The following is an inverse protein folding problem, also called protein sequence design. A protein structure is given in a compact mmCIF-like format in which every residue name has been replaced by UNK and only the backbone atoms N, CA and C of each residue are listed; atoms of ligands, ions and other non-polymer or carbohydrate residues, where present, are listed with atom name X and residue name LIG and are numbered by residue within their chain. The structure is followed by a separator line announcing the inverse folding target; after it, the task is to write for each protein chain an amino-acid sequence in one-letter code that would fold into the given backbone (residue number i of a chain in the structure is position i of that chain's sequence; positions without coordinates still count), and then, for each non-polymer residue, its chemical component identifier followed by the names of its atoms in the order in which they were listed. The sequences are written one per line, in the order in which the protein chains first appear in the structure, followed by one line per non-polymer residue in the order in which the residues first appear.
data_IF_204838843745
#
_entry.id   IF_204838843745
#
_cell.length_a   1.000
_cell.length_b   1.000
_cell.length_c   1.000
_cell.angle_alpha   90.00
_cell.angle_beta   90.00
_cell.angle_gamma   90.00
#
_symmetry.space_group_name_H-M   'P 1'
#
loop_
_entity.id
_entity.type
_entity.pdbx_description
1 polymer ?
#
# COMPACT_ATOMS: atom_id res chain seq x y z
N UNK A 1 -6.95 -6.03 7.91
CA UNK A 1 -7.49 -7.09 8.20
C UNK A 1 -8.66 -7.28 7.72
N UNK A 2 -9.09 -8.65 7.09
CA UNK A 2 -10.30 -8.71 6.78
C UNK A 2 -11.36 -9.60 7.89
N UNK A 3 -12.55 -9.49 7.81
CA UNK A 3 -13.87 -10.32 8.57
C UNK A 3 -13.45 -11.64 8.97
N UNK A 4 -13.20 -12.48 7.51
CA UNK A 4 -12.57 -13.59 7.93
C UNK A 4 -11.72 -13.90 6.46
N UNK A 5 -11.06 -15.53 7.21
CA UNK A 5 -10.20 -15.83 5.98
C UNK A 5 -11.01 -16.13 4.45
N UNK A 6 -12.18 -16.07 4.35
CA UNK A 6 -13.33 -16.20 3.11
C UNK A 6 -13.14 -14.85 2.66
N UNK A 7 -13.31 -13.68 3.03
CA UNK A 7 -13.54 -12.70 2.92
C UNK A 7 -12.10 -12.56 2.36
N UNK A 8 -10.98 -12.23 3.00
CA UNK A 8 -9.53 -12.51 2.66
C UNK A 8 -9.67 -12.91 1.24
N UNK A 9 -9.78 -14.21 0.73
CA UNK A 9 -9.60 -15.01 -0.04
C UNK A 9 -10.29 -14.88 -1.66
N UNK A 10 -11.67 -14.30 -1.02
CA UNK A 10 -12.69 -13.80 -2.19
C UNK A 10 -12.01 -12.13 -2.48
N UNK A 11 -11.76 -11.27 -1.32
CA UNK A 11 -11.13 -10.08 -2.13
C UNK A 11 -9.52 -10.25 -2.86
N UNK A 12 -8.55 -10.85 -2.22
CA UNK A 12 -7.30 -11.48 -3.12
C UNK A 12 -7.80 -12.10 -4.34
N UNK A 13 -8.58 -13.03 -4.66
CA UNK A 13 -9.17 -13.70 -5.78
C UNK A 13 -9.85 -11.94 -6.74
N UNK A 14 -10.92 -11.05 -6.56
CA UNK A 14 -11.18 -10.04 -7.32
C UNK A 14 -10.13 -9.37 -7.57
N UNK A 15 -8.93 -9.24 -6.38
CA UNK A 15 -7.93 -8.21 -6.85
C UNK A 15 -7.02 -8.82 -8.08
N UNK A 16 -6.95 -10.11 -8.22
CA UNK A 16 -5.93 -10.71 -9.27
C UNK A 16 -5.95 -10.03 -11.01
N UNK A 17 -7.29 -9.87 -11.35
CA UNK A 17 -7.85 -8.95 -12.67
C UNK A 17 -7.69 -8.18 -13.12
N UNK A 18 -7.96 -7.14 -11.66
CA UNK A 18 -7.17 -5.63 -11.29
C UNK A 18 -5.61 -5.81 -11.10
N UNK A 19 -5.20 -6.60 -10.58
CA UNK A 19 -3.28 -5.96 -10.72
C UNK A 19 -2.98 -6.53 -12.20
N UNK A 20 -3.37 -7.43 -12.67
CA UNK A 20 -3.00 -8.08 -14.32
C UNK A 20 -3.56 -7.06 -14.73
N UNK A 21 -4.77 -6.50 -15.28
CA UNK A 21 -5.23 -5.00 -15.80
C UNK A 21 -3.96 -3.85 -15.56
N UNK A 22 -3.53 -3.79 -14.50
CA UNK A 22 -2.62 -2.68 -13.75
C UNK A 22 -1.68 -2.80 -14.75
N UNK A 23 -0.69 -3.83 -14.41
CA UNK A 23 0.49 -4.03 -15.12
C UNK A 23 0.33 -4.28 -16.49
N UNK A 24 -0.39 -4.61 -17.06
CA UNK A 24 -1.05 -4.28 -18.75
C UNK A 24 -0.74 -3.23 -18.66
N UNK A 25 -0.98 -2.22 -17.91
CA UNK A 25 -1.35 -0.54 -19.12
C UNK A 25 0.30 -0.25 -18.43
N UNK A 26 1.14 -0.73 -18.15
CA UNK A 26 2.47 -0.36 -18.06
C UNK A 26 3.53 -0.34 -19.71
N UNK A 27 3.62 0.51 -20.03
CA UNK A 27 4.55 0.97 -20.81
C UNK A 27 6.10 1.68 -20.59
N UNK A 28 6.36 1.82 -19.39
CA UNK A 28 7.70 1.85 -18.95
C UNK A 28 7.91 1.82 -17.39
N UNK A 29 9.04 1.45 -17.38
CA UNK A 29 9.82 0.44 -15.70
C UNK A 29 9.31 1.43 -14.83
N UNK A 30 9.27 2.92 -14.83
CA UNK A 30 8.88 4.04 -14.15
C UNK A 30 7.57 3.52 -13.41
N UNK A 31 6.48 3.03 -14.01
CA UNK A 31 5.03 3.11 -14.01
C UNK A 31 5.02 1.29 -12.76
N UNK A 32 5.95 0.60 -13.04
CA UNK A 32 5.94 -0.73 -12.33
C UNK A 32 5.42 -0.49 -11.38
N UNK A 33 6.20 0.23 -10.34
CA UNK A 33 5.95 -0.02 -8.65
C UNK A 33 4.62 0.81 -8.06
N UNK A 34 3.87 1.64 -8.71
CA UNK A 34 2.67 1.96 -8.87
C UNK A 34 1.61 0.91 -8.97
N UNK A 35 2.17 -0.08 -10.38
CA UNK A 35 1.02 -0.68 -10.69
C UNK A 35 1.37 -2.00 -10.29
N UNK A 36 2.21 -2.11 -9.73
CA UNK A 36 2.20 -3.19 -8.60
C UNK A 36 1.46 -3.33 -7.17
N UNK A 37 1.05 -2.25 -6.82
CA UNK A 37 0.15 -1.92 -5.36
C UNK A 37 -1.49 -3.12 -5.53
N UNK A 38 -1.98 -2.82 -6.71
CA UNK A 38 -3.03 -4.13 -6.43
C UNK A 38 -2.66 -5.68 -6.02
N UNK A 39 -1.20 -5.96 -6.96
CA UNK A 39 -0.85 -7.39 -6.48
C UNK A 39 -0.46 -7.35 -5.20
N UNK A 40 0.13 -6.32 -4.68
CA UNK A 40 0.99 -6.26 -3.35
C UNK A 40 -0.42 -6.58 -2.13
N UNK A 41 -1.72 -5.43 -2.57
CA UNK A 41 -2.82 -6.06 -1.97
C UNK A 41 -3.43 -7.11 -1.83
N UNK A 42 -3.11 -7.94 -3.13
CA UNK A 42 -3.86 -9.16 -3.65
C UNK A 42 -3.00 -10.38 -2.93
N UNK A 43 -1.56 -10.09 -3.06
CA UNK A 43 -0.67 -11.19 -1.99
C UNK A 43 -1.09 -11.08 -0.34
N UNK A 44 -1.31 -9.86 0.54
CA UNK A 44 -1.16 -9.51 1.19
C UNK A 44 -2.94 -10.00 1.75
N UNK A 45 -3.39 -9.61 1.22
CA UNK A 45 -4.95 -11.01 1.98
C UNK A 45 -4.52 -12.34 1.93
N UNK A 46 -4.37 -13.08 0.57
CA UNK A 46 -4.01 -14.26 0.30
C UNK A 46 -3.31 -14.87 1.56
N UNK A 47 -1.60 -14.21 1.85
CA UNK A 47 -0.83 -14.10 3.25
C UNK A 47 -1.97 -14.11 4.38
N UNK A 48 -3.06 -13.21 4.46
CA UNK A 48 -3.52 -13.03 5.85
C UNK A 48 -4.68 -14.24 5.62
N UNK A 49 -5.75 -14.73 4.49
CA UNK A 49 -6.11 -15.85 4.43
C UNK A 49 -5.30 -16.87 5.15
N UNK A 50 -4.39 -17.51 4.95
CA UNK A 50 -3.41 -18.30 5.41
C UNK A 50 -3.21 -17.92 6.74
N UNK A 51 -3.46 -17.00 7.38
CA UNK A 51 -2.85 -17.12 8.88
C UNK A 51 -4.27 -17.69 9.66
N UNK A 52 -5.43 -17.57 8.91
CA UNK A 52 -6.65 -17.95 10.08
C UNK A 52 -6.46 -19.53 10.45
N UNK A 53 -6.37 -20.30 9.57
CA UNK A 53 -6.31 -21.66 10.11
C UNK A 53 -5.45 -22.05 11.36
N UNK A 54 -4.28 -21.21 11.07
CA UNK A 54 -3.25 -21.46 12.28
C UNK A 54 -3.34 -20.75 13.50
N UNK A 55 -4.45 -19.73 13.45
CA UNK A 55 -4.85 -19.50 14.92
C UNK A 55 -5.79 -20.39 15.62
N UNK A 56 -6.29 -21.67 14.58
CA UNK A 56 -7.16 -22.65 14.79
C UNK A 56 -5.80 -23.81 15.13
N UNK A 57 -4.62 -23.82 15.24
CA UNK A 57 -3.64 -24.78 15.82
C UNK A 57 -3.96 -25.87 14.62
N UNK A 58 -3.80 -25.97 13.55
CA UNK A 58 -4.20 -26.63 11.78
C UNK A 58 -2.78 -26.51 11.62
N UNK A 59 -1.58 -25.82 11.79
CA UNK A 59 -0.77 -25.56 10.67
C UNK A 59 0.85 -25.30 11.81
N UNK A 60 1.88 -26.03 11.30
CA UNK A 60 2.58 -26.16 12.08
C UNK A 60 3.32 -24.61 12.54
N UNK A 61 3.96 -24.75 13.98
CA UNK A 61 4.20 -23.39 13.98
C UNK A 61 5.25 -22.63 13.53
N UNK A 62 6.29 -23.02 12.97
CA UNK A 62 7.51 -22.63 11.64
C UNK A 62 6.19 -22.08 10.57
N UNK A 63 5.31 -22.75 10.29
CA UNK A 63 4.73 -21.53 9.03
C UNK A 63 4.23 -20.64 9.53
N UNK A 64 3.01 -20.84 10.60
CA UNK A 64 2.87 -19.52 11.56
C UNK A 64 3.94 -18.15 11.20
N UNK A 65 4.67 -18.70 12.25
CA UNK A 65 5.83 -17.35 12.24
C UNK A 65 5.83 -16.67 10.98
N UNK A 66 6.61 -17.99 9.74
CA UNK A 66 7.01 -17.03 8.28
C UNK A 66 5.08 -16.01 7.87
N UNK A 67 4.34 -16.42 7.97
CA UNK A 67 3.02 -16.12 7.24
C UNK A 67 2.94 -14.46 8.21
N UNK A 68 2.70 -14.72 9.08
CA UNK A 68 2.83 -13.25 10.20
C UNK A 68 3.92 -12.21 9.69
N UNK A 69 5.40 -12.92 9.75
CA UNK A 69 6.08 -12.12 9.43
C UNK A 69 6.32 -11.35 8.31
N UNK A 70 5.85 -12.20 6.89
CA UNK A 70 5.54 -11.55 5.55
C UNK A 70 4.66 -10.72 5.68
N UNK A 71 3.25 -11.22 6.40
CA UNK A 71 2.17 -10.24 6.61
C UNK A 71 2.62 -8.87 7.17
N UNK A 72 3.12 -8.70 8.02
CA UNK A 72 3.63 -7.63 8.89
C UNK A 72 4.84 -6.54 8.23
N UNK A 73 6.40 -8.27 7.41
CA UNK A 73 6.64 -6.96 6.45
C UNK A 73 5.92 -6.42 5.60
N UNK A 74 5.19 -6.62 4.59
CA UNK A 74 4.37 -6.11 3.30
C UNK A 74 3.84 -4.82 3.64
N UNK A 75 3.12 -4.98 5.29
CA UNK A 75 2.28 -3.83 6.21
C UNK A 75 3.51 -2.52 6.04
N UNK A 76 4.48 -3.08 7.41
CA UNK A 76 5.53 -2.21 7.73
C UNK A 76 6.86 -1.98 6.96
N UNK A 77 7.26 -2.90 6.79
CA UNK A 77 8.91 -2.99 5.63
C UNK A 77 8.24 -2.46 4.32
N UNK A 78 7.67 -2.64 3.61
CA UNK A 78 7.46 -2.82 2.17
C UNK A 78 6.75 -1.35 1.75
N UNK A 79 5.51 -1.42 2.70
CA UNK A 79 4.56 -0.03 1.80
C UNK A 79 5.33 1.26 2.52
N UNK A 80 5.73 1.83 3.53
CA UNK A 80 6.29 3.26 4.08
C UNK A 80 7.54 3.30 2.17
N UNK A 81 8.01 2.57 2.02
CA UNK A 81 9.35 2.52 0.58
C UNK A 81 8.85 2.79 -0.42
N UNK A 82 7.57 1.74 -0.65
CA UNK A 82 6.93 1.64 -1.86
C UNK A 82 6.31 2.70 -2.23
N UNK A 83 5.51 3.20 -1.67
CA UNK A 83 4.68 4.00 -2.08
C UNK A 83 5.16 5.44 -2.15
N UNK A 84 6.08 5.85 -1.27
CA UNK A 84 6.95 7.39 -2.20
C UNK A 84 7.28 7.01 -3.02
N UNK A 85 8.42 6.04 -3.29
CA UNK A 85 9.30 5.59 -4.60
C UNK A 85 7.94 5.35 -6.04
N UNK A 86 6.99 5.13 -5.27
CA UNK A 86 5.91 4.74 -6.55
C UNK A 86 5.41 6.17 -7.07
N UNK A 87 5.28 7.26 -6.14
CA UNK A 87 5.05 8.27 -6.43
C UNK A 87 6.07 9.02 -7.26
N UNK A 88 6.91 9.32 -6.64
CA UNK A 88 8.44 9.98 -6.96
C UNK A 88 8.74 9.19 -8.91
N UNK A 89 8.45 8.07 -8.86
CA UNK A 89 8.95 7.59 -10.06
C UNK A 89 7.45 8.30 -11.29
N UNK A 90 6.27 8.30 -10.85
CA UNK A 90 5.75 8.97 -11.84
C UNK A 90 5.89 10.59 -11.68
N UNK A 91 6.28 11.03 -11.38
CA UNK A 91 6.57 12.35 -11.07
C UNK A 91 7.19 12.93 -12.19
N UNK A 92 6.69 14.10 -12.86
CA UNK A 92 7.67 14.70 -13.65
C UNK A 92 8.98 15.74 -12.98
N UNK A 93 10.10 15.62 -13.34
CA UNK A 93 11.23 15.89 -12.92
C UNK A 93 11.30 16.68 -12.29
N UNK A 94 10.49 18.48 -12.74
CA UNK A 94 10.42 19.10 -12.02
C UNK A 94 9.66 18.89 -10.80
N UNK A 95 8.81 17.96 -10.60
CA UNK A 95 8.09 17.71 -8.83
C UNK A 95 8.52 17.14 -8.58
N UNK A 96 9.87 16.43 -8.52
CA UNK A 96 9.77 15.03 -7.63
C UNK A 96 10.53 15.68 -6.98
N UNK A 97 11.40 17.04 -6.81
CA UNK A 97 11.56 16.99 -5.52
C UNK A 97 10.61 17.78 -3.78
N UNK A 98 9.61 17.59 -4.32
CA UNK A 98 8.18 17.34 -3.41
C UNK A 98 8.77 16.63 -2.87
N UNK A 99 8.52 15.35 -3.67
CA UNK A 99 8.61 13.86 -3.08
C UNK A 99 9.71 12.86 -2.54
N UNK A 100 10.47 13.92 -2.90
CA UNK A 100 12.23 13.36 -2.46
C UNK A 100 12.22 13.25 -0.65
N UNK A 101 11.72 13.97 0.12
CA UNK A 101 11.73 13.64 1.65
C UNK A 101 10.80 12.94 2.28
N UNK A 102 9.81 12.79 1.69
CA UNK A 102 9.42 11.16 1.42
C UNK A 102 9.86 9.90 1.46
N UNK A 103 10.85 10.43 0.54
CA UNK A 103 11.61 8.55 -0.08
C UNK A 103 12.49 8.32 1.32
N UNK A 104 13.17 9.37 1.25
CA UNK A 104 14.11 9.50 2.33
C UNK A 104 13.47 8.88 4.19
N UNK A 105 12.48 9.68 4.39
CA UNK A 105 11.22 9.26 5.49
C UNK A 105 11.31 7.76 5.43
N UNK A 106 10.52 7.46 4.18
CA UNK A 106 10.07 6.17 4.15
C UNK A 106 10.99 5.01 4.31
N UNK A 107 12.35 5.50 3.86
CA UNK A 107 13.62 4.45 3.99
C UNK A 107 14.07 4.09 5.56
N UNK A 108 13.67 5.02 5.93
CA UNK A 108 14.09 5.38 7.77
C UNK A 108 13.09 4.86 8.23
N UNK A 109 11.68 4.88 8.00
CA UNK A 109 10.68 4.52 8.77
C UNK A 109 10.40 2.66 8.03
N UNK A 110 10.69 2.05 7.04
CA UNK A 110 10.80 0.92 6.58
C UNK A 110 11.96 -0.10 7.17
N UNK A 111 13.29 0.63 7.31
CA UNK A 111 14.57 0.10 7.61
C UNK A 111 14.08 -0.06 9.70
N UNK A 112 14.00 0.72 10.37
CA UNK A 112 13.48 0.46 11.52
C UNK A 112 12.43 -0.53 11.54
N UNK A 113 10.93 -0.44 11.40
CA UNK A 113 9.96 -1.43 11.06
C UNK A 113 10.42 -2.69 10.75
N UNK A 114 11.37 -2.60 9.90
CA UNK A 114 11.20 -4.41 8.96
C UNK A 114 12.47 -4.86 10.83
N UNK A 115 13.32 -4.37 11.05
CA UNK A 115 14.37 -4.60 11.95
C UNK A 115 13.55 -5.11 13.10
N UNK A 116 12.19 -4.29 13.50
CA UNK A 116 11.62 -4.80 14.68
C UNK A 116 10.27 -5.86 14.42
N UNK A 117 10.34 -5.87 13.61
CA UNK A 117 9.58 -7.16 12.42
C UNK A 117 10.54 -8.25 12.61
N UNK A 118 11.58 -8.37 12.55
CA UNK A 118 12.48 -9.33 12.69
C UNK A 118 12.75 -10.07 13.92
N UNK A 119 13.31 -9.08 14.70
CA UNK A 119 14.18 -9.13 15.89
C UNK A 119 13.04 -9.08 17.34
N UNK A 120 11.96 -8.88 17.24
CA UNK A 120 10.66 -8.97 18.43
C UNK A 120 10.00 -9.83 17.56
N UNK A 121 9.08 -10.66 18.94
CA UNK A 121 8.29 -11.60 18.61
C UNK A 121 6.76 -10.80 18.29
N UNK A 122 5.95 -11.63 18.11
CA UNK A 122 4.65 -11.05 17.58
C UNK A 122 3.23 -12.04 18.39
N UNK A 123 2.91 -11.17 18.91
CA UNK A 123 1.63 -12.34 19.41
C UNK A 123 0.40 -11.83 18.28
N UNK A 124 -0.27 -13.06 18.07
CA UNK A 124 -1.38 -13.26 17.03
C UNK A 124 -2.60 -13.01 17.71
N UNK A 125 -3.30 -12.41 18.32
CA UNK A 125 -4.95 -12.37 19.29
C UNK A 125 -6.04 -12.50 18.35
N UNK A 126 -6.88 -13.45 18.58
CA UNK A 126 -7.64 -13.71 17.30
C UNK A 126 -9.22 -13.28 18.43
N UNK A 127 -9.23 -12.36 17.36
CA UNK A 127 -10.81 -11.73 17.65
C UNK A 127 -11.92 -12.45 17.13
N UNK A 128 -13.45 -12.87 16.84
CA UNK A 128 -14.49 -13.33 16.55
C UNK A 128 -14.62 -12.97 14.75
N UNK A 129 -13.78 -11.73 14.59
CA UNK A 129 -14.02 -11.04 13.15
C UNK A 129 -12.43 -10.52 12.21
N UNK A 130 -11.42 -10.00 13.41
CA UNK A 130 -10.27 -10.03 12.68
C UNK A 130 -8.88 -10.78 13.65
N UNK A 131 -8.08 -10.80 13.06
CA UNK A 131 -6.89 -11.06 13.84
C UNK A 131 -6.24 -9.59 13.98
N UNK A 132 -5.47 -9.34 15.33
CA UNK A 132 -4.72 -8.45 15.95
C UNK A 132 -3.29 -8.70 16.19
N UNK A 133 -2.48 -8.05 15.62
CA UNK A 133 -1.04 -8.39 15.48
C UNK A 133 -0.65 -7.40 16.74
N UNK A 134 -0.45 -7.80 17.51
CA UNK A 134 0.29 -7.71 18.70
C UNK A 134 2.25 -7.26 18.73
N UNK A 135 2.59 -6.04 18.67
CA UNK A 135 4.14 -6.18 18.96
C UNK A 135 4.32 -4.94 19.28
N UNK A 136 5.60 -4.94 20.27
CA UNK A 136 5.98 -3.95 21.08
C UNK A 136 6.93 -3.00 20.15
N UNK A 137 6.58 -2.19 19.62
CA UNK A 137 6.87 -0.77 19.40
C UNK A 137 7.49 -0.08 19.88
N UNK A 138 9.61 0.66 20.52
CA UNK A 138 9.24 1.60 21.02
C UNK A 138 8.86 2.87 20.74
N UNK A 139 8.34 3.76 21.22
CA UNK A 139 8.02 5.11 20.10
C UNK A 139 7.00 5.12 19.63
N UNK A 140 6.10 3.75 19.82
CA UNK A 140 4.85 3.56 18.55
C UNK A 140 4.01 4.53 18.23
N UNK A 141 3.46 5.67 18.83
CA UNK A 141 2.91 6.78 18.24
C UNK A 141 3.67 7.36 16.89
N UNK A 142 5.34 7.58 17.59
CA UNK A 142 5.98 8.93 16.87
C UNK A 142 6.01 7.73 15.57
N UNK A 143 6.69 6.43 15.87
CA UNK A 143 7.00 5.79 14.17
C UNK A 143 5.50 5.88 13.42
N UNK A 144 4.13 5.60 14.21
CA UNK A 144 2.77 5.49 13.48
C UNK A 144 2.56 6.97 12.84
N UNK A 145 2.74 8.45 12.77
CA UNK A 145 2.98 9.47 12.88
C UNK A 145 3.80 9.35 11.67
N UNK A 146 5.08 9.15 11.98
CA UNK A 146 5.87 9.37 10.63
C UNK A 146 5.93 7.90 9.75
N UNK A 147 4.90 7.08 9.89
CA UNK A 147 4.92 6.35 8.66
C UNK A 147 3.84 6.66 7.88
N UNK A 148 2.48 7.29 8.71
CA UNK A 148 1.61 7.41 8.09
C UNK A 148 1.94 8.83 7.15
N UNK A 149 3.27 9.73 7.46
CA UNK A 149 3.46 10.75 6.99
C UNK A 149 4.35 10.30 5.19
N UNK A 150 4.85 9.49 5.76
CA UNK A 150 5.58 8.30 4.68
C UNK A 150 5.06 8.25 3.40
N UNK A 151 3.82 7.12 3.88
CA UNK A 151 2.74 6.41 2.83
C UNK A 151 1.91 7.24 2.16
N UNK A 152 1.41 8.00 2.80
CA UNK A 152 -0.09 9.29 2.56
C UNK A 152 0.51 10.57 1.99
N UNK A 153 1.63 11.11 2.62
CA UNK A 153 2.38 12.07 1.91
C UNK A 153 2.70 12.67 0.87
N UNK A 154 3.03 11.68 0.35
CA UNK A 154 3.78 11.51 -1.47
C UNK A 154 2.27 12.17 -1.92
N UNK A 155 1.61 11.20 -2.01
CA UNK A 155 -0.27 11.22 -2.56
C UNK A 155 -0.52 12.37 -2.97
N UNK A 156 -0.60 12.78 -1.25
CA UNK A 156 -1.09 14.04 -1.54
C UNK A 156 -0.74 15.32 -1.85
N UNK A 157 0.59 15.42 -2.00
CA UNK A 157 1.27 16.38 -2.46
C UNK A 157 1.24 15.96 -4.05
N UNK A 158 1.30 14.78 -4.89
CA UNK A 158 1.08 14.36 -6.10
C UNK A 158 0.80 15.37 -7.02
N UNK A 159 1.57 15.92 -8.08
CA UNK A 159 0.90 16.83 -9.33
C UNK A 159 -0.18 15.77 -10.14
N UNK A 160 -0.70 14.53 -9.75
CA UNK A 160 -1.95 14.10 -10.56
C UNK A 160 -2.76 13.98 -9.34
N UNK A 161 -4.14 14.42 -10.14
CA UNK A 161 -5.60 14.55 -9.10
C UNK A 161 -5.97 13.06 -8.59
N UNK A 162 -5.89 11.94 -9.52
CA UNK A 162 -6.14 10.74 -9.38
C UNK A 162 -5.23 9.72 -7.93
N UNK A 163 -4.00 10.48 -7.89
CA UNK A 163 -3.09 9.99 -7.20
C UNK A 163 -3.14 10.97 -5.82
N UNK A 164 -3.48 12.20 -5.82
CA UNK A 164 -4.12 12.71 -4.79
C UNK A 164 -5.36 12.05 -4.18
N UNK A 165 -6.61 11.79 -4.94
CA UNK A 165 -7.39 11.10 -4.54
C UNK A 165 -7.72 9.84 -4.26
N UNK A 166 -6.29 8.90 -4.58
CA UNK A 166 -5.91 8.03 -3.59
C UNK A 166 -5.44 8.06 -2.55
N UNK A 167 -4.64 9.44 -2.14
CA UNK A 167 -4.22 9.85 -0.85
C UNK A 167 -5.31 10.03 -0.47
N UNK A 168 -6.05 10.67 -0.25
CA UNK A 168 -7.21 11.16 0.41
C UNK A 168 -7.97 10.26 0.84
N UNK A 169 -8.21 9.19 0.12
CA UNK A 169 -8.92 7.69 0.17
C UNK A 169 -8.40 7.43 1.29
N UNK A 170 -6.57 7.11 1.23
CA UNK A 170 -5.63 6.51 2.55
C UNK A 170 -6.18 7.36 4.22
N UNK A 171 -5.86 9.13 3.49
CA UNK A 171 -5.89 9.36 4.84
C UNK A 171 -7.74 9.76 5.80
N UNK A 172 -8.86 9.61 4.99
CA UNK A 172 -10.07 9.51 5.10
C UNK A 172 -10.39 8.15 5.44
N UNK A 173 -9.86 7.24 5.08
CA UNK A 173 -9.46 5.74 5.94
C UNK A 173 -9.56 5.57 7.27
N UNK A 174 -8.04 6.31 7.33
CA UNK A 174 -7.01 6.72 8.22
C UNK A 174 -8.01 7.12 9.69
N UNK A 175 -8.57 8.15 9.52
CA UNK A 175 -9.63 9.23 10.68
C UNK A 175 -10.62 7.83 10.82
N UNK A 176 -11.17 7.33 9.72
CA UNK A 176 -12.52 6.26 10.49
C UNK A 176 -11.78 5.60 11.11
N UNK A 177 -10.67 5.03 10.81
CA UNK A 177 -9.79 3.79 12.32
C UNK A 177 -9.99 4.60 13.14
N UNK A 178 -9.46 6.10 13.44
CA UNK A 178 -8.92 6.46 14.54
C UNK A 178 -9.86 6.75 15.66
N UNK A 179 -11.19 7.19 14.99
CA UNK A 179 -12.41 7.98 15.37
C UNK A 179 -13.23 6.58 15.81
N UNK A 180 -13.37 5.30 14.96
CA UNK A 180 -14.35 4.10 15.48
C UNK A 180 -13.95 3.34 16.23
N UNK A 181 -12.61 2.89 15.86
CA UNK A 181 -12.13 2.08 16.90
C UNK A 181 -13.22 0.64 17.19
N UNK A 182 -13.50 0.39 16.28
CA UNK A 182 -14.57 -0.84 16.09
C UNK A 182 -13.87 -1.83 15.37
N UNK A 183 -14.21 -3.14 16.10
CA UNK A 183 -14.06 -4.44 15.50
C UNK A 183 -14.28 -4.84 13.39
N UNK A 184 -15.22 -3.62 13.69
CA UNK A 184 -16.16 -3.35 11.89
C UNK A 184 -14.59 -2.74 10.90
N UNK A 185 -13.48 -2.22 11.33
CA UNK A 185 -12.67 -1.97 10.44
C UNK A 185 -12.03 -3.23 10.05
N UNK A 186 -12.01 -4.47 10.20
CA UNK A 186 -11.60 -5.55 9.63
C UNK A 186 -12.66 -5.66 7.75
N UNK A 187 -13.75 -5.51 8.10
CA UNK A 187 -14.56 -5.62 6.31
C UNK A 187 -14.46 -4.02 5.64
N UNK A 188 -13.74 -2.96 6.34
CA UNK A 188 -13.52 -1.75 5.83
C UNK A 188 -12.24 -1.94 4.84
N UNK A 189 -11.32 -2.78 5.35
CA UNK A 189 -10.11 -3.15 4.85
C UNK A 189 -9.80 -3.25 3.47
N UNK A 190 -10.75 -4.61 3.04
CA UNK A 190 -11.36 -5.14 1.89
C UNK A 190 -11.69 -4.56 0.78
N UNK A 191 -12.76 -3.09 1.37
CA UNK A 191 -13.55 -2.56 0.38
C UNK A 191 -12.19 -1.69 0.21
N UNK A 192 -11.44 -1.25 1.06
CA UNK A 192 -10.68 -0.09 0.86
C UNK A 192 -9.43 -0.93 -0.13
N UNK A 193 -9.03 -1.52 -0.02
CA UNK A 193 -8.04 -2.31 -0.11
C UNK A 193 -8.35 -2.71 -2.11
N UNK A 194 -10.12 -2.71 -2.10
CA UNK A 194 -10.51 -2.81 -3.56
C UNK A 194 -10.53 -1.64 -4.43
N UNK A 195 -11.30 -0.38 -3.54
CA UNK A 195 -11.59 1.12 -4.10
C UNK A 195 -10.12 1.37 -3.95
N UNK A 196 -8.82 1.10 -3.21
CA UNK A 196 -7.53 1.55 -4.00
C UNK A 196 -6.97 1.21 -5.13
N UNK A 197 -7.31 -0.12 -5.52
CA UNK A 197 -6.57 -1.18 -6.24
C UNK A 197 -7.65 -0.27 -7.76
N UNK A 198 -8.49 0.09 -7.68
CA UNK A 198 -9.39 0.24 -8.60
C UNK A 198 -8.81 1.79 -9.21
N UNK A 199 -8.53 2.71 -7.99
CA UNK A 199 -8.18 4.05 -8.51
C UNK A 199 -6.83 4.23 -8.56
N UNK A 200 -5.80 3.09 -8.90
CA UNK A 200 -4.81 2.53 -9.47
C UNK A 200 -5.00 2.14 -10.73
N UNK A 201 -5.72 1.13 -10.67
CA UNK A 201 -5.93 1.13 -12.52
C UNK A 201 -6.59 1.80 -12.91
N UNK A 202 -7.47 2.87 -12.74
CA UNK A 202 -7.68 3.94 -13.21
C UNK A 202 -7.01 5.23 -13.93
N UNK A 203 -6.02 5.52 -12.46
CA UNK A 203 -5.04 6.11 -12.70
C UNK A 203 -3.86 5.45 -14.02
N UNK A 204 -3.66 4.27 -14.33
CA UNK A 204 -3.25 3.86 -15.25
C UNK A 204 -3.68 3.46 -16.79
N UNK A 205 -4.92 3.07 -16.61
CA UNK A 205 -5.58 3.53 -17.70
C UNK A 205 -5.43 4.98 -18.79
N UNK A 206 -5.74 6.18 -17.65
CA UNK A 206 -5.64 7.13 -17.97
C UNK A 206 -3.85 7.56 -18.38
N UNK A 207 -3.70 7.34 -17.90
CA UNK A 207 -1.48 7.43 -17.74
C UNK A 207 -1.34 7.21 -18.98
N UNK A 208 -2.04 5.77 -19.55
CA UNK A 208 -1.59 5.04 -20.96
C UNK A 208 -1.50 6.14 -22.07
N UNK A 209 -2.94 6.76 -22.00
CA UNK A 209 -2.95 8.07 -23.10
C UNK A 209 -2.78 9.33 -23.27
N UNK A 210 -1.42 9.66 -22.02
CA UNK A 210 -0.65 10.54 -22.21
C UNK A 210 0.52 10.21 -23.30
N UNK A 211 0.90 11.56 -23.69
CA UNK A 211 2.10 11.48 -24.74
C UNK A 211 2.98 10.96 -24.48
N UNK A 212 4.21 10.49 -25.29
CA UNK A 212 5.38 10.05 -25.04
C UNK A 212 6.22 10.47 -23.84
N UNK A 213 6.83 12.07 -24.56
CA UNK A 213 7.53 12.70 -23.71
C UNK A 213 7.25 12.65 -22.15
N UNK A 214 5.86 13.39 -21.52
CA UNK A 214 5.43 13.00 -20.59
C UNK A 214 5.90 11.97 -19.22
N UNK A 215 5.37 11.01 -20.24
CA UNK A 215 5.54 9.61 -20.06
C UNK A 215 6.84 9.31 -19.49
N UNK A 216 8.02 9.33 -20.41
CA UNK A 216 9.34 8.73 -20.88
C UNK A 216 10.58 9.48 -20.18
N UNK A 217 10.33 10.84 -20.21
CA UNK A 217 11.23 11.79 -19.94
C UNK A 217 10.74 12.29 -18.35
N UNK A 218 9.21 12.85 -18.50
CA UNK A 218 8.52 13.36 -17.20
C UNK A 218 8.86 14.59 -17.43
N UNK A 219 8.60 14.99 -18.47
CA UNK A 219 8.43 16.34 -19.16
C UNK A 219 7.07 17.06 -18.66
N UNK A 220 6.77 18.75 -18.27
CA UNK A 220 5.85 18.71 -17.95
C UNK A 220 4.43 19.24 -19.31
N UNK A 221 2.91 18.98 -19.16
CA UNK A 221 2.21 18.90 -19.80
C UNK A 221 1.86 20.19 -21.50
N UNK A 222 2.47 20.80 -20.83
CA UNK A 222 2.40 22.26 -21.27
C UNK A 222 3.46 22.42 -22.13
N UNK A 223 4.78 21.39 -22.37
CA UNK A 223 6.04 21.59 -23.49
C UNK A 223 5.66 21.24 -24.70
N UNK A 224 3.81 20.70 -25.25
CA UNK A 224 3.72 20.07 -26.33
C UNK A 224 2.96 21.55 -26.77
N UNK A 225 2.33 22.68 -26.80
CA UNK A 225 2.24 23.20 -27.34
C UNK A 225 3.38 24.48 -28.04
N UNK A 226 3.88 24.23 -29.55
CA UNK A 226 4.25 25.12 -30.06
C UNK A 226 3.64 26.14 -30.72
N UNK A 227 4.02 27.53 -29.79
CA UNK A 227 3.82 29.12 -30.26
C UNK A 227 3.79 29.42 -31.64
N UNK A 228 2.75 29.34 -32.46
CA UNK A 228 2.71 29.46 -33.94
C UNK A 228 2.85 30.88 -33.78
#
# INVERSE_FOLDING_TARGET
MCFSATADLVVGVALVPVAIAALHEVKHWREIPFALLPTVFAVHQFIEAAVWPTAHGVISPGLVSLAVRAYLFIAMGLLPTLMPISVLMLEPRGARMRVVPFVALGGVVSTYLTYVVLSRPVTVVEHPHALEYQKAVPNGIVWAVLYIVAVIGPAVVSGYPSIVAFGLLNLVGLVVVAVVYVQAFASLWCVYAAAASVLVLGHMIRRRRLADPHRLRGDPLNSAVPSI
#
